data_IF_524947191431
#
_entry.id   IF_524947191431
#
_cell.length_a   1.000
_cell.length_b   1.000
_cell.length_c   1.000
_cell.angle_alpha   90.00
_cell.angle_beta   90.00
_cell.angle_gamma   90.00
#
_symmetry.space_group_name_H-M   'P 1'
#
loop_
_entity.id
_entity.type
_entity.pdbx_description
1 polymer ?
#
# COMPACT_ATOMS: atom_id res chain seq x y z
N UNK A 1 16.13 -2.68 -9.29
CA UNK A 1 16.29 -3.09 -7.86
C UNK A 1 17.83 -3.64 -7.38
N UNK A 2 18.36 -3.10 -6.73
CA UNK A 2 19.84 -3.62 -5.86
C UNK A 2 20.51 -3.04 -6.91
N UNK A 3 20.47 -2.08 -7.80
CA UNK A 3 21.85 -2.50 -8.90
C UNK A 3 21.53 -2.91 -10.28
N UNK A 4 20.48 -3.78 -10.22
CA UNK A 4 20.32 -5.03 -11.12
C UNK A 4 18.78 -4.00 -12.30
N UNK A 5 19.16 -4.40 -13.51
CA UNK A 5 17.92 -3.61 -14.36
C UNK A 5 16.99 -4.55 -14.49
N UNK A 6 15.86 -4.21 -14.78
CA UNK A 6 14.24 -4.40 -14.30
C UNK A 6 14.42 -5.32 -15.58
N UNK A 7 14.60 -5.04 -16.37
CA UNK A 7 14.83 -5.66 -17.85
C UNK A 7 15.56 -7.13 -17.75
N UNK A 8 16.72 -7.22 -17.07
CA UNK A 8 17.33 -7.89 -17.17
C UNK A 8 17.49 -9.39 -16.11
N UNK A 9 15.93 -8.94 -15.26
CA UNK A 9 15.28 -9.73 -14.00
C UNK A 9 14.14 -10.76 -15.15
N UNK A 10 14.01 -12.29 -14.81
CA UNK A 10 12.81 -12.75 -15.31
C UNK A 10 11.58 -12.33 -14.55
N UNK A 11 10.68 -11.75 -15.40
CA UNK A 11 9.02 -11.30 -14.56
C UNK A 11 8.57 -11.71 -13.62
N UNK A 12 8.56 -13.31 -13.31
CA UNK A 12 8.36 -13.94 -12.17
C UNK A 12 9.34 -13.91 -10.95
N UNK A 13 10.46 -13.91 -11.30
CA UNK A 13 11.27 -13.55 -10.43
C UNK A 13 11.44 -12.13 -9.47
N UNK A 14 11.14 -10.75 -10.29
CA UNK A 14 11.16 -9.88 -10.01
C UNK A 14 9.58 -9.61 -9.40
N UNK A 15 8.41 -9.98 -9.86
CA UNK A 15 7.13 -10.38 -9.13
C UNK A 15 7.04 -10.59 -7.68
N UNK A 16 8.33 -11.42 -7.38
CA UNK A 16 8.12 -12.34 -6.54
C UNK A 16 7.98 -11.60 -5.12
N UNK A 17 9.12 -10.41 -5.36
CA UNK A 17 9.82 -9.77 -4.65
C UNK A 17 9.14 -8.62 -3.92
N UNK A 18 7.91 -8.17 -4.72
CA UNK A 18 6.82 -7.26 -4.26
C UNK A 18 5.18 -7.70 -3.91
N UNK A 19 4.85 -7.19 -2.81
CA UNK A 19 3.97 -6.58 -2.60
C UNK A 19 3.06 -5.45 -2.68
N UNK A 20 1.43 -5.61 -3.17
CA UNK A 20 0.88 -4.60 -3.69
C UNK A 20 -0.58 -4.07 -2.92
N UNK A 21 -0.65 -3.15 -2.34
CA UNK A 21 -2.18 -2.67 -2.12
C UNK A 21 -2.53 -1.83 -3.21
N UNK A 22 -3.85 -2.27 -3.65
CA UNK A 22 -4.24 -1.47 -4.94
C UNK A 22 -5.19 -0.23 -4.52
N UNK A 23 -5.54 0.53 -5.35
CA UNK A 23 -6.70 1.55 -5.10
C UNK A 23 -8.03 1.02 -4.62
N UNK A 24 -8.76 1.26 -3.58
CA UNK A 24 -9.58 0.56 -3.31
C UNK A 24 -10.00 -0.85 -2.82
N UNK A 25 -8.82 -1.55 -3.05
CA UNK A 25 -8.30 -2.70 -2.30
C UNK A 25 -8.19 -3.77 -3.14
N UNK A 26 -9.07 -3.86 -4.73
CA UNK A 26 -9.24 -4.54 -5.17
C UNK A 26 -9.02 -6.05 -5.16
N UNK A 27 -9.75 -6.78 -4.34
CA UNK A 27 -10.54 -7.62 -3.45
C UNK A 27 -11.46 -8.21 -5.13
N UNK A 28 -10.89 -9.71 -5.03
CA UNK A 28 -11.22 -10.57 -6.07
C UNK A 28 -13.04 -10.50 -5.27
N UNK A 29 -14.40 -10.43 -5.91
CA UNK A 29 -15.56 -10.26 -5.16
C UNK A 29 -15.99 -11.94 -5.20
N UNK A 30 -15.56 -12.87 -5.94
CA UNK A 30 -15.61 -14.14 -6.18
C UNK A 30 -14.84 -14.86 -5.18
N UNK A 31 -13.91 -14.55 -4.51
CA UNK A 31 -12.81 -15.36 -3.62
C UNK A 31 -13.26 -14.69 -2.35
N UNK A 32 -13.48 -15.75 -1.52
CA UNK A 32 -13.26 -15.85 0.06
C UNK A 32 -12.48 -14.96 0.47
N UNK A 33 -12.46 -14.36 1.50
CA UNK A 33 -10.73 -13.75 2.19
C UNK A 33 -9.94 -14.24 2.54
N UNK A 34 -9.77 -15.51 2.85
CA UNK A 34 -8.38 -16.22 2.87
C UNK A 34 -7.78 -16.88 1.21
N UNK A 35 -8.94 -16.55 0.62
CA UNK A 35 -8.34 -16.89 -0.75
C UNK A 35 -8.10 -15.70 -1.26
N UNK A 36 -9.10 -14.97 -1.50
CA UNK A 36 -7.56 -13.22 -1.62
C UNK A 36 -6.51 -13.04 -1.20
N UNK A 37 -6.38 -13.43 0.34
CA UNK A 37 -4.86 -13.20 1.09
C UNK A 37 -3.73 -14.00 -0.05
N UNK A 38 -4.54 -15.47 0.21
CA UNK A 38 -3.64 -16.52 -0.42
C UNK A 38 -3.47 -16.17 -1.83
N UNK A 39 -4.32 -15.36 -2.57
CA UNK A 39 -3.67 -15.20 -4.33
C UNK A 39 -2.96 -15.99 -4.95
N UNK A 40 -1.94 -15.33 -4.55
CA UNK A 40 -0.16 -15.47 -5.21
C UNK A 40 0.46 -16.65 -4.03
N UNK A 41 0.23 -17.02 -3.09
CA UNK A 41 0.84 -18.16 -2.34
C UNK A 41 0.29 -19.54 -3.06
N UNK A 42 -0.66 -19.60 -3.87
CA UNK A 42 -1.34 -20.76 -4.74
C UNK A 42 -0.80 -20.38 -5.88
N UNK A 43 0.00 -19.71 -6.18
CA UNK A 43 0.24 -19.02 -7.87
C UNK A 43 2.15 -19.28 -7.97
N UNK A 44 2.58 -19.63 -9.40
CA UNK A 44 4.12 -19.08 -9.08
C UNK A 44 4.68 -20.17 -8.89
N UNK A 45 6.44 -20.22 -8.72
CA UNK A 45 7.17 -21.36 -8.41
C UNK A 45 7.22 -21.36 -7.40
N UNK A 46 6.68 -21.03 -5.92
CA UNK A 46 6.72 -21.30 -4.70
C UNK A 46 5.46 -21.58 -4.08
N UNK A 47 4.76 -22.24 -5.47
CA UNK A 47 3.13 -22.68 -4.78
C UNK A 47 3.22 -23.58 -3.61
N UNK A 48 2.85 -22.57 -2.90
CA UNK A 48 1.90 -23.67 -1.28
C UNK A 48 0.90 -24.46 -1.39
N UNK A 49 0.48 -25.57 -0.26
CA UNK A 49 -0.76 -26.54 -0.54
C UNK A 49 -1.59 -25.63 -0.01
N UNK A 50 -3.07 -26.06 -0.39
CA UNK A 50 -4.42 -25.13 0.18
C UNK A 50 -4.35 -24.78 1.68
N UNK A 51 -3.77 -26.06 2.44
CA UNK A 51 -3.92 -25.55 3.85
C UNK A 51 -2.91 -24.88 4.42
N UNK A 52 -1.85 -24.73 4.07
CA UNK A 52 -0.37 -24.29 3.99
C UNK A 52 -0.90 -22.45 3.82
N UNK A 53 -1.54 -22.24 2.80
CA UNK A 53 -1.42 -20.82 2.44
C UNK A 53 -2.92 -20.95 2.86
N UNK A 54 -3.71 -21.51 3.87
CA UNK A 54 -5.10 -20.82 4.16
C UNK A 54 -4.32 -20.10 5.81
N UNK A 55 -3.41 -21.44 6.30
CA UNK A 55 -2.97 -21.32 8.36
C UNK A 55 -1.90 -19.44 7.48
N UNK A 56 -0.98 -18.79 6.41
CA UNK A 56 -0.56 -18.20 6.21
C UNK A 56 -1.37 -16.95 6.01
N UNK A 57 -2.58 -17.34 5.61
CA UNK A 57 -3.73 -16.14 5.31
C UNK A 57 -3.86 -16.04 6.73
N UNK A 58 -4.36 -16.84 7.62
CA UNK A 58 -5.21 -16.92 8.64
C UNK A 58 -4.06 -15.73 9.86
N UNK A 59 -2.65 -15.99 9.89
CA UNK A 59 -1.57 -15.39 10.33
C UNK A 59 -1.15 -14.15 9.79
N UNK A 60 -1.43 -13.79 8.30
CA UNK A 60 -1.48 -12.08 8.04
C UNK A 60 -2.86 -11.74 8.00
N UNK A 61 -4.19 -12.16 8.28
CA UNK A 61 -5.43 -11.31 8.71
C UNK A 61 -5.04 -11.03 10.70
N UNK A 62 -5.01 -11.59 11.18
CA UNK A 62 -4.37 -11.53 12.56
C UNK A 62 -3.59 -10.45 12.36
N UNK A 63 -2.14 -10.21 11.46
CA UNK A 63 -1.73 -9.23 11.64
C UNK A 63 -1.87 -7.80 11.54
N UNK A 64 -2.68 -7.75 10.21
CA UNK A 64 -4.20 -6.49 10.30
C UNK A 64 -4.91 -6.50 11.15
N UNK A 65 -5.28 -6.95 12.54
CA UNK A 65 -6.29 -6.73 13.27
C UNK A 65 -7.45 -7.56 12.73
N UNK A 66 -7.23 -8.30 12.02
CA UNK A 66 -8.65 -8.88 11.65
C UNK A 66 -8.80 -10.76 12.46
N UNK A 67 -9.45 -11.29 12.80
CA UNK A 67 -9.68 -12.46 13.47
C UNK A 67 -10.00 -13.99 12.12
N UNK A 68 -9.85 -14.82 12.41
CA UNK A 68 -9.97 -16.13 11.84
C UNK A 68 -11.39 -16.13 11.33
N UNK A 69 -12.35 -15.39 12.10
CA UNK A 69 -13.64 -15.79 12.00
C UNK A 69 -14.39 -15.17 10.46
N UNK A 70 -13.58 -14.10 10.22
CA UNK A 70 -13.72 -13.75 8.59
C UNK A 70 -13.16 -14.73 7.40
N UNK A 71 -12.31 -15.29 8.01
CA UNK A 71 -11.52 -16.01 7.18
C UNK A 71 -12.36 -16.38 5.82
N UNK A 72 -13.10 -17.02 5.97
CA UNK A 72 -14.07 -18.06 4.73
C UNK A 72 -15.45 -17.00 4.27
N UNK A 73 -15.36 -15.54 5.03
CA UNK A 73 -16.21 -14.59 4.47
C UNK A 73 -16.19 -13.97 3.04
N UNK A 74 -16.97 -13.44 1.68
CA UNK A 74 -16.74 -12.73 0.77
C UNK A 74 -16.49 -10.84 1.36
N UNK A 75 -15.94 -10.56 0.16
CA UNK A 75 -15.75 -8.83 0.61
C UNK A 75 -17.16 -8.13 0.47
N UNK A 76 -18.09 -8.94 0.11
CA UNK A 76 -19.44 -7.81 -0.04
C UNK A 76 -20.06 -8.13 1.45
N UNK A 77 -19.25 -9.06 2.19
CA UNK A 77 -19.52 -9.46 3.64
C UNK A 77 -18.82 -8.11 4.78
N UNK A 78 -18.09 -7.71 4.00
CA UNK A 78 -16.46 -6.55 4.67
C UNK A 78 -17.55 -4.91 5.16
N UNK A 79 -16.78 -4.79 5.97
CA UNK A 79 -16.70 -3.04 5.80
C UNK A 79 -15.39 -2.56 5.35
N UNK A 80 -15.87 -1.57 4.44
CA UNK A 80 -14.46 -0.71 3.70
C UNK A 80 -13.41 -0.76 4.49
N UNK A 81 -13.35 -0.77 5.77
CA UNK A 81 -12.13 -0.53 6.52
C UNK A 81 -11.73 -1.79 6.52
N UNK A 82 -12.36 -2.78 6.59
CA UNK A 82 -11.98 -4.46 6.70
C UNK A 82 -11.24 -4.93 5.62
N UNK A 83 -12.06 -4.30 4.38
CA UNK A 83 -11.46 -4.54 2.89
C UNK A 83 -10.35 -4.13 2.99
N UNK A 84 -9.71 -3.02 2.96
CA UNK A 84 -8.28 -1.88 3.15
C UNK A 84 -7.78 -3.14 3.70
N UNK A 85 -7.61 -3.50 5.07
CA UNK A 85 -7.04 -4.80 5.88
C UNK A 85 -7.06 -5.85 5.24
N UNK A 86 -7.47 -6.93 4.46
CA UNK A 86 -7.48 -7.58 3.88
C UNK A 86 -6.59 -7.36 3.03
N UNK A 87 -6.73 -6.43 1.87
CA UNK A 87 -5.84 -5.65 1.06
C UNK A 87 -4.36 -5.71 1.35
N UNK A 88 -4.18 -5.56 2.84
CA UNK A 88 -2.84 -5.45 3.31
C UNK A 88 -2.47 -6.35 3.54
N UNK A 89 -3.22 -7.15 4.44
CA UNK A 89 -2.83 -9.28 4.43
C UNK A 89 -2.37 -9.78 3.66
N UNK A 90 -2.99 -9.18 2.01
CA UNK A 90 -2.64 -10.12 0.74
C UNK A 90 -1.47 -9.41 0.32
N UNK A 91 -0.95 -7.98 0.32
CA UNK A 91 -0.28 -7.31 -0.04
C UNK A 91 1.10 -8.29 0.67
N UNK A 92 1.09 -8.39 2.27
CA UNK A 92 2.44 -8.57 2.67
C UNK A 92 2.12 -10.68 3.10
N UNK A 93 1.42 -11.18 1.94
CA UNK A 93 0.96 -12.56 2.38
C UNK A 93 2.59 -13.50 1.97
N UNK A 94 3.39 -13.19 0.84
CA UNK A 94 4.38 -13.20 0.35
C UNK A 94 5.61 -13.42 1.15
N UNK A 95 5.28 -12.70 2.09
CA UNK A 95 6.84 -11.83 3.33
C UNK A 95 7.67 -10.91 1.65
N UNK A 96 7.36 -9.97 1.22
CA UNK A 96 7.82 -9.56 0.35
C UNK A 96 8.83 -8.21 0.93
N UNK A 97 10.06 -7.94 -0.21
CA UNK A 97 11.28 -7.17 -0.03
C UNK A 97 10.67 -5.69 -0.16
N UNK A 98 9.62 -5.74 -0.63
CA UNK A 98 9.28 -4.01 -1.51
C UNK A 98 7.39 -3.88 -1.62
N UNK A 99 6.78 -2.75 -0.76
CA UNK A 99 5.48 -3.01 -0.85
C UNK A 99 5.11 -1.26 -1.21
N UNK A 100 4.24 -1.88 -2.46
CA UNK A 100 3.55 -0.81 -3.31
C UNK A 100 2.07 -0.07 -2.26
N UNK A 101 1.63 0.60 -1.74
CA UNK A 101 0.58 1.19 -1.41
C UNK A 101 0.29 2.38 -2.22
N UNK A 102 -0.32 1.99 -2.99
CA UNK A 102 -1.41 2.96 -4.14
C UNK A 102 -2.47 3.60 -3.28
N UNK A 103 -3.09 5.04 -2.95
CA UNK A 103 -4.43 5.40 -2.54
C UNK A 103 -4.73 4.19 -1.16
N UNK A 104 -3.79 4.15 0.04
CA UNK A 104 -4.40 3.14 0.77
C UNK A 104 -5.22 3.72 1.49
N UNK A 105 -5.34 5.16 2.23
CA UNK A 105 -6.34 5.67 3.03
C UNK A 105 -7.79 5.69 2.40
N UNK A 106 -7.91 6.14 0.76
CA UNK A 106 -9.00 6.69 -0.06
C UNK A 106 -10.50 5.72 0.36
N UNK A 107 -10.93 6.75 0.64
CA UNK A 107 -12.67 5.92 0.87
C UNK A 107 -12.94 6.11 1.95
N UNK A 108 -12.26 5.96 2.68
CA UNK A 108 -11.92 5.94 4.61
C UNK A 108 -11.89 7.26 5.32
N UNK A 109 -13.26 6.88 6.16
CA UNK A 109 -12.81 8.60 7.37
C UNK A 109 -11.87 8.39 7.91
N UNK A 110 -11.14 10.09 8.80
CA UNK A 110 -10.44 10.40 9.32
C UNK A 110 -9.67 9.54 10.39
N UNK A 111 -10.76 8.96 11.04
CA UNK A 111 -10.18 7.38 12.31
C UNK A 111 -9.75 6.65 11.76
N UNK A 112 -10.28 5.85 10.25
CA UNK A 112 -9.80 4.45 9.99
C UNK A 112 -8.35 5.18 8.85
N UNK A 113 -8.21 6.33 8.44
CA UNK A 113 -7.46 6.52 8.02
C UNK A 113 -5.88 6.49 8.60
N UNK A 114 -6.45 7.15 10.23
CA UNK A 114 -5.11 7.54 10.93
C UNK A 114 -4.73 5.57 11.47
N UNK A 115 -5.87 4.38 11.26
CA UNK A 115 -5.65 3.50 11.75
C UNK A 115 -4.83 2.58 10.78
N UNK A 116 -5.09 2.81 9.64
CA UNK A 116 -4.67 2.56 8.42
C UNK A 116 -3.16 2.64 8.24
N UNK A 117 -2.91 3.85 8.23
CA UNK A 117 -1.66 4.78 8.36
C UNK A 117 -0.67 3.89 9.93
N UNK A 118 -1.12 4.20 10.25
CA UNK A 118 -0.36 3.72 12.13
C UNK A 118 0.16 1.71 11.49
N UNK A 119 -1.20 1.25 11.13
CA UNK A 119 -0.57 -0.35 10.76
C UNK A 119 0.11 -0.56 9.47
N UNK A 120 0.32 0.31 8.41
CA UNK A 120 0.95 0.51 7.57
C UNK A 120 2.53 0.85 8.06
N UNK A 121 2.55 1.82 9.14
CA UNK A 121 4.20 2.35 9.32
C UNK A 121 4.55 0.88 10.82
N UNK A 122 3.43 0.18 11.29
CA UNK A 122 4.20 -0.90 11.98
C UNK A 122 4.52 -2.53 11.03
N UNK A 123 3.91 -2.25 10.39
CA UNK A 123 4.33 -3.02 9.35
C UNK A 123 5.74 -2.98 8.55
N UNK A 124 6.12 -2.02 8.16
CA UNK A 124 6.94 -1.29 7.26
C UNK A 124 8.25 -1.68 8.34
N UNK A 125 8.26 -0.89 9.48
CA UNK A 125 9.12 -0.96 10.18
C UNK A 125 9.40 -2.39 10.80
N UNK A 126 8.17 -3.70 11.13
CA UNK A 126 8.35 -4.47 11.84
C UNK A 126 9.23 -5.77 11.13
N UNK A 127 8.73 -5.28 9.49
CA UNK A 127 9.25 -6.83 8.20
C UNK A 127 10.59 -5.80 7.70
N UNK A 128 10.98 -4.84 8.47
CA UNK A 128 12.25 -4.21 7.39
C UNK A 128 12.37 -3.99 6.43
N UNK A 129 11.06 -3.85 5.76
CA UNK A 129 10.71 -3.66 4.14
C UNK A 129 11.00 -2.32 3.62
N UNK A 130 11.37 -2.05 2.02
CA UNK A 130 10.87 -0.83 1.39
C UNK A 130 9.57 -0.48 1.37
N UNK A 131 8.97 0.38 1.53
CA UNK A 131 7.74 1.07 0.93
C UNK A 131 7.69 2.27 0.11
N UNK A 132 7.00 2.49 -1.15
CA UNK A 132 6.43 2.79 -1.90
C UNK A 132 5.39 3.50 -1.60
N UNK A 133 4.62 4.59 -0.92
CA UNK A 133 3.09 5.15 -1.36
C UNK A 133 3.00 6.11 -2.38
N UNK A 134 2.29 5.71 -2.83
CA UNK A 134 1.48 7.06 -3.86
C UNK A 134 0.36 7.74 -3.22
N UNK A 135 0.07 8.98 -3.04
CA UNK A 135 -1.39 9.09 -2.24
C UNK A 135 -1.02 10.74 -2.55
N UNK A 136 -2.16 11.33 -2.59
CA UNK A 136 -2.89 12.63 -2.28
C UNK A 136 -3.10 13.30 -0.91
N UNK A 137 -3.18 12.27 0.46
CA UNK A 137 -3.31 12.52 1.64
C UNK A 137 -2.32 13.26 2.25
N UNK A 138 -2.58 14.40 2.66
CA UNK A 138 -0.92 14.78 3.35
C UNK A 138 -0.67 14.42 4.57
N UNK A 139 -2.02 13.86 4.93
CA UNK A 139 -2.17 13.36 6.65
C UNK A 139 -1.33 11.79 6.55
N UNK A 140 -1.76 11.47 5.55
CA UNK A 140 -0.96 10.11 5.39
C UNK A 140 0.42 10.21 5.12
N UNK A 141 1.13 11.00 4.16
CA UNK A 141 2.53 11.18 3.51
C UNK A 141 2.72 12.02 5.32
N UNK A 142 2.22 12.38 6.40
CA UNK A 142 2.88 13.02 7.52
C UNK A 142 3.01 12.00 8.53
N UNK A 143 1.78 11.08 8.25
CA UNK A 143 2.08 9.83 9.34
C UNK A 143 3.19 8.97 8.89
N UNK A 144 3.11 8.59 7.44
CA UNK A 144 3.99 6.97 7.23
C UNK A 144 4.98 7.19 6.42
N UNK A 145 5.72 8.59 5.73
CA UNK A 145 6.76 9.10 4.70
C UNK A 145 8.05 9.24 6.00
N UNK A 146 8.95 8.63 5.32
CA UNK A 146 10.63 9.01 5.72
C UNK A 146 10.66 10.18 4.57
N UNK A 147 10.89 9.87 3.39
CA UNK A 147 11.19 10.81 1.96
C UNK A 147 10.01 10.78 1.58
N UNK A 148 9.61 11.41 0.71
CA UNK A 148 8.32 12.13 0.07
C UNK A 148 9.28 13.01 -1.36
N UNK A 149 8.46 12.40 -2.48
CA UNK A 149 8.53 13.20 -3.75
C UNK A 149 7.54 13.64 -4.37
N UNK A 150 7.34 15.32 -5.05
CA UNK A 150 6.36 15.66 -5.42
C UNK A 150 6.73 15.55 -7.07
N UNK A 151 5.22 15.11 -7.62
CA UNK A 151 5.29 14.51 -9.11
C UNK A 151 4.45 15.11 -9.74
N UNK A 152 4.93 15.83 -10.54
CA UNK A 152 4.03 16.49 -11.62
C UNK A 152 4.29 17.01 -12.83
N UNK A 153 3.45 17.05 -14.47
CA UNK A 153 3.87 16.62 -15.31
C UNK A 153 4.88 15.97 -15.56
N UNK A 154 4.79 14.25 -15.52
CA UNK A 154 6.16 13.53 -15.63
C UNK A 154 7.50 13.93 -14.81
N UNK A 155 7.80 15.01 -14.04
CA UNK A 155 8.73 15.74 -13.65
C UNK A 155 8.72 15.51 -12.06
N UNK A 156 9.87 14.74 -11.47
CA UNK A 156 9.59 15.17 -9.55
C UNK A 156 10.10 16.67 -9.68
N UNK A 157 8.81 17.74 -9.06
CA UNK A 157 9.06 18.95 -9.02
C UNK A 157 10.07 18.77 -7.41
N UNK A 158 10.61 18.30 -6.66
CA UNK A 158 10.80 18.04 -5.39
C UNK A 158 10.95 16.97 -4.97
N UNK A 159 12.04 16.66 -4.07
CA UNK A 159 12.52 15.51 -3.26
C UNK A 159 13.33 15.42 -2.32
N UNK A 160 12.77 15.26 -1.20
CA UNK A 160 13.15 15.43 -0.13
C UNK A 160 13.01 15.15 1.23
N UNK A 161 13.46 14.87 3.10
CA UNK A 161 12.65 14.36 3.64
C UNK A 161 11.88 14.92 4.35
N UNK A 162 10.79 14.02 4.81
CA UNK A 162 8.91 14.78 5.50
C UNK A 162 9.49 15.78 6.23
N UNK A 163 10.22 15.88 7.14
CA UNK A 163 10.70 17.20 7.76
C UNK A 163 10.69 18.40 6.88
N UNK A 164 11.27 18.58 6.05
CA UNK A 164 11.23 19.66 5.00
C UNK A 164 10.90 19.84 4.05
N UNK A 165 9.63 18.96 4.03
CA UNK A 165 8.26 18.93 3.22
C UNK A 165 7.70 20.72 3.26
N UNK A 166 7.23 21.24 4.68
CA UNK A 166 6.79 22.20 4.82
C UNK A 166 7.51 23.03 4.83
N UNK A 167 8.84 23.52 4.72
CA UNK A 167 9.67 24.38 4.42
C UNK A 167 10.89 23.95 3.06
N UNK A 168 10.30 23.21 2.16
CA UNK A 168 10.72 22.68 0.85
C UNK A 168 10.80 24.61 -0.52
N UNK A 169 10.16 25.68 0.10
CA UNK A 169 10.54 26.51 -0.92
C UNK A 169 9.58 26.42 -2.13
N UNK A 170 9.78 25.22 -2.46
CA UNK A 170 9.13 24.92 -3.81
C UNK A 170 7.71 24.68 -4.08
N UNK A 171 7.52 25.35 -4.98
CA UNK A 171 6.12 26.46 -4.94
C UNK A 171 5.22 25.72 -5.44
N UNK A 172 6.01 24.29 -6.01
CA UNK A 172 4.42 23.20 -6.28
C UNK A 172 4.18 22.42 -5.01
N UNK A 173 5.12 21.81 -4.36
CA UNK A 173 4.69 21.72 -2.75
C UNK A 173 3.49 22.55 -1.94
N UNK A 174 4.57 23.85 -2.00
CA UNK A 174 3.06 24.79 -1.19
C UNK A 174 1.48 25.08 -1.53
N UNK A 175 1.74 25.05 -3.10
CA UNK A 175 0.28 24.92 -3.72
C UNK A 175 -0.48 23.71 -3.25
N UNK A 176 0.41 22.50 -3.24
CA UNK A 176 -0.48 21.83 -2.81
C UNK A 176 -0.89 21.09 -1.59
N UNK A 177 0.20 21.55 -0.43
CA UNK A 177 -0.47 21.31 0.77
C UNK A 177 -0.83 22.42 1.47
N UNK A 178 -0.98 23.33 0.61
CA UNK A 178 -1.98 24.33 1.49
C UNK A 178 -2.92 24.87 0.54
N UNK A 179 -3.41 23.93 -0.66
CA UNK A 179 -4.73 23.94 -1.70
C UNK A 179 -5.03 24.76 -2.18
N UNK A 180 -4.18 25.94 -2.56
CA UNK A 180 -4.65 27.45 -3.20
C UNK A 180 -4.75 26.99 -4.41
N UNK A 181 -5.68 27.88 -4.95
CA UNK A 181 -6.42 27.63 -6.24
C UNK A 181 -5.19 28.52 -7.22
N UNK A 182 -3.83 29.09 -6.43
CA UNK A 182 -3.03 30.12 -7.21
C UNK A 182 -2.09 29.32 -7.00
N UNK A 183 -0.99 28.82 -8.10
CA UNK A 183 -0.04 28.68 -8.50
C UNK A 183 0.75 27.73 -9.58
N UNK A 184 1.73 27.31 -9.62
CA UNK A 184 2.28 26.40 -10.64
C UNK A 184 1.13 25.40 -11.38
N UNK A 185 0.59 24.96 -10.45
CA UNK A 185 -0.42 23.57 -11.10
C UNK A 185 -1.50 24.15 -11.57
N UNK A 186 -1.86 24.50 -12.67
CA UNK A 186 -2.98 24.60 -13.37
C UNK A 186 -4.00 23.90 -13.48
N UNK A 187 -5.19 24.47 -12.84
CA UNK A 187 -6.53 24.06 -12.49
C UNK A 187 -6.92 23.84 -13.57
N UNK A 188 -7.47 23.18 -14.72
CA UNK A 188 -8.79 23.04 -15.52
C UNK A 188 -9.99 23.82 -15.47
N UNK A 189 -10.39 24.93 -15.68
CA UNK A 189 -11.75 26.04 -15.21
C UNK A 189 -12.74 25.11 -16.24
#
# INVERSE_FOLDING_TARGET
VDGVDVNETTHDQFLERFGMLFQGGALFDSLSVWKNVAFRLQRGSQKRSKDEAREISIKKLRRVGLGPEIADKYPAELSGGMQKRVSLARAIATDPEIIFFDEPTTGLDPIMSSVINELIREIVVELGVTAMTITHDMGSVMAIADQVAMLHDGKIQWCGPRSKLKDSGNPYVNQFIYGTSKGPIKTLR
#
